data_IF_406491400417
#
_entry.id   IF_406491400417
#
_cell.length_a   1.000
_cell.length_b   1.000
_cell.length_c   1.000
_cell.angle_alpha   90.00
_cell.angle_beta   90.00
_cell.angle_gamma   90.00
#
_symmetry.space_group_name_H-M   'P 1'
#
loop_
_entity.id
_entity.type
_entity.pdbx_description
1 polymer ?
#
# COMPACT_ATOMS: atom_id res chain seq x y z
N UNK A 1 9.26 0.67 -9.06
CA UNK A 1 8.12 1.19 -8.12
C UNK A 1 7.62 0.37 -6.79
N UNK A 2 7.00 -0.91 -7.19
CA UNK A 2 5.76 -2.01 -6.01
C UNK A 2 7.12 -2.37 -5.16
N UNK A 3 8.42 -2.93 -5.85
CA UNK A 3 9.19 -2.93 -5.65
C UNK A 3 10.11 -2.15 -3.80
N UNK A 4 10.63 -0.91 -4.27
CA UNK A 4 10.73 0.03 -3.44
C UNK A 4 9.70 0.31 -2.55
N UNK A 5 8.16 0.26 -2.93
CA UNK A 5 7.24 1.01 -1.88
C UNK A 5 6.92 -0.58 -0.66
N UNK A 6 7.40 -1.28 -0.98
CA UNK A 6 7.67 -3.20 -0.48
C UNK A 6 8.89 -2.71 0.28
N UNK A 7 10.20 -2.59 -0.17
CA UNK A 7 11.03 -1.95 0.79
C UNK A 7 11.18 -1.31 1.95
N UNK A 8 10.26 0.03 1.66
CA UNK A 8 9.77 0.95 2.23
C UNK A 8 8.82 0.65 3.97
N UNK A 9 7.64 -0.09 3.02
CA UNK A 9 6.94 -0.94 4.27
C UNK A 9 7.41 -1.95 4.90
N UNK A 10 8.76 -2.91 4.74
CA UNK A 10 9.00 -3.44 5.33
C UNK A 10 10.17 -2.52 6.37
N UNK A 11 10.70 -1.45 5.88
CA UNK A 11 11.29 -0.61 6.51
C UNK A 11 10.70 0.01 8.12
N UNK A 12 9.41 0.65 7.59
CA UNK A 12 8.09 0.72 8.71
C UNK A 12 7.48 -0.35 9.97
N UNK A 13 7.88 -1.84 9.33
CA UNK A 13 7.51 -2.55 10.00
C UNK A 13 5.98 -2.92 10.05
N UNK A 14 4.90 -2.82 8.64
CA UNK A 14 3.84 -2.87 8.19
C UNK A 14 3.82 -3.75 7.49
N UNK A 15 4.57 -4.57 6.60
CA UNK A 15 4.68 -5.95 5.85
C UNK A 15 3.69 -7.04 6.71
N UNK A 16 3.32 -7.65 6.35
CA UNK A 16 2.05 -8.86 6.79
C UNK A 16 1.29 -9.51 5.42
N UNK A 17 1.26 -11.20 5.45
CA UNK A 17 0.85 -11.88 4.74
C UNK A 17 -0.10 -11.54 3.58
N UNK A 18 -0.97 -10.48 3.87
CA UNK A 18 -2.31 -9.96 3.61
C UNK A 18 -1.46 -8.56 2.33
N UNK A 19 -0.73 -8.13 2.99
CA UNK A 19 0.55 -7.48 1.54
C UNK A 19 1.18 -8.26 0.65
N UNK A 20 1.63 -8.98 1.03
CA UNK A 20 2.10 -10.42 0.61
C UNK A 20 1.22 -10.74 -0.52
N UNK A 21 0.02 -10.98 -0.64
CA UNK A 21 -0.85 -11.62 -1.15
C UNK A 21 -1.38 -10.52 -2.37
N UNK A 22 -1.77 -9.43 -1.66
CA UNK A 22 -2.27 -8.13 -2.40
C UNK A 22 -0.63 -8.39 -3.41
N UNK A 23 0.18 -8.40 -3.16
CA UNK A 23 1.08 -7.51 -4.25
C UNK A 23 1.03 -8.29 -4.91
N UNK A 24 0.91 -10.17 -4.61
CA UNK A 24 1.59 -11.37 -5.74
C UNK A 24 0.28 -10.80 -6.74
N UNK A 25 -0.76 -10.62 -6.34
CA UNK A 25 -1.86 -10.31 -7.77
C UNK A 25 -2.33 -9.17 -8.22
N UNK A 26 -1.67 -8.22 -7.70
CA UNK A 26 -1.21 -6.82 -8.01
C UNK A 26 -2.23 -5.96 -7.87
N UNK A 27 -1.49 -4.51 -7.85
CA UNK A 27 -1.81 -3.42 -7.29
C UNK A 27 -2.01 -2.18 -8.56
N UNK A 28 -2.54 -1.18 -8.18
CA UNK A 28 -2.23 -0.42 -8.96
C UNK A 28 -0.64 0.20 -9.15
N UNK A 29 0.34 0.14 -8.12
CA UNK A 29 1.79 -0.15 -8.32
C UNK A 29 2.04 -1.19 -9.05
N UNK A 30 1.54 -1.94 -9.78
CA UNK A 30 1.77 -3.64 -10.48
C UNK A 30 1.97 -4.80 -9.82
N UNK A 31 2.61 -5.79 -10.07
CA UNK A 31 2.90 -6.78 -8.99
C UNK A 31 4.55 -6.86 -8.45
N UNK A 32 4.73 -7.07 -7.04
CA UNK A 32 5.63 -7.46 -6.67
C UNK A 32 6.67 -8.89 -6.88
N UNK A 33 7.66 -9.08 -6.39
CA UNK A 33 8.43 -9.35 -7.17
C UNK A 33 8.52 -10.64 -6.40
N UNK A 34 8.81 -11.89 -7.21
CA UNK A 34 8.78 -13.43 -6.82
C UNK A 34 9.84 -13.37 -5.78
N UNK A 35 10.89 -12.55 -6.28
CA UNK A 35 12.12 -12.68 -5.12
C UNK A 35 11.39 -11.68 -3.67
N UNK A 36 10.98 -10.78 -3.74
CA UNK A 36 10.30 -10.60 -2.18
C UNK A 36 9.38 -11.13 -1.71
N UNK A 37 8.74 -12.10 -2.49
CA UNK A 37 7.36 -13.02 -2.02
C UNK A 37 8.00 -14.16 -1.31
N UNK A 38 9.49 -14.43 -1.58
CA UNK A 38 10.34 -15.82 -1.25
C UNK A 38 10.52 -15.07 -0.36
N UNK A 39 11.54 -14.48 -0.11
CA UNK A 39 12.39 -13.59 0.88
C UNK A 39 11.87 -13.16 1.98
N UNK A 40 10.50 -12.86 2.36
CA UNK A 40 9.48 -12.94 3.17
C UNK A 40 8.84 -14.25 3.88
N UNK A 41 8.55 -15.10 2.55
CA UNK A 41 8.08 -16.14 3.34
C UNK A 41 9.04 -17.20 3.98
N UNK A 42 10.69 -16.86 3.48
CA UNK A 42 11.83 -17.68 3.79
C UNK A 42 12.19 -16.79 5.59
N UNK A 43 11.53 -15.89 5.95
CA UNK A 43 12.20 -15.22 6.79
C UNK A 43 10.77 -15.91 8.03
N UNK A 44 9.44 -16.11 7.49
CA UNK A 44 7.87 -16.30 8.22
C UNK A 44 8.77 -17.85 8.29
N UNK A 45 8.88 -18.69 7.54
CA UNK A 45 9.29 -20.18 7.90
C UNK A 45 10.34 -20.45 8.98
N UNK A 46 11.00 -19.80 9.21
CA UNK A 46 12.17 -20.06 10.19
C UNK A 46 11.44 -19.82 11.49
N UNK A 47 10.57 -19.06 11.81
CA UNK A 47 9.39 -18.59 12.97
C UNK A 47 8.64 -20.21 13.13
N UNK A 48 8.32 -21.20 11.80
CA UNK A 48 7.42 -22.24 12.16
C UNK A 48 7.69 -23.64 12.87
N UNK A 49 6.97 -23.76 13.46
CA UNK A 49 7.30 -25.17 14.06
C UNK A 49 6.76 -26.41 13.10
N UNK A 50 8.03 -27.68 12.72
CA UNK A 50 7.41 -28.92 11.92
C UNK A 50 5.95 -29.26 12.07
N UNK A 51 5.38 -29.20 13.37
CA UNK A 51 3.95 -29.34 13.23
C UNK A 51 2.69 -28.28 12.63
N UNK A 52 3.27 -27.02 12.45
CA UNK A 52 2.44 -26.18 11.98
C UNK A 52 1.40 -26.32 10.57
N UNK A 53 -0.06 -25.53 10.68
CA UNK A 53 -0.59 -26.12 9.59
C UNK A 53 -0.67 -25.39 8.63
N UNK A 54 0.18 -24.44 8.22
CA UNK A 54 0.43 -23.39 7.24
C UNK A 54 2.40 -23.81 6.69
N UNK A 55 2.96 -24.77 7.65
CA UNK A 55 4.30 -25.53 6.70
C UNK A 55 4.24 -25.44 5.81
N UNK A 56 3.55 -25.89 5.07
CA UNK A 56 3.59 -26.63 3.46
C UNK A 56 3.13 -25.11 2.57
N UNK A 57 2.47 -25.01 3.20
CA UNK A 57 1.77 -23.20 2.52
C UNK A 57 2.78 -21.89 2.47
N UNK A 58 3.70 -21.95 3.39
CA UNK A 58 4.47 -21.10 3.61
C UNK A 58 5.65 -21.46 3.11
N UNK A 59 6.30 -23.01 3.05
CA UNK A 59 7.27 -23.55 2.58
C UNK A 59 7.41 -23.57 0.94
N UNK A 60 6.34 -23.77 0.06
CA UNK A 60 5.97 -23.09 -1.33
C UNK A 60 5.90 -21.85 -1.85
N UNK A 61 5.78 -20.96 -0.73
CA UNK A 61 5.65 -19.35 -0.94
C UNK A 61 7.57 -19.21 -1.00
N UNK A 62 8.15 -20.01 -0.16
CA UNK A 62 9.50 -19.16 0.52
C UNK A 62 10.72 -20.00 -0.67
N UNK A 63 9.81 -21.14 -1.40
CA UNK A 63 11.11 -21.29 -2.61
C UNK A 63 10.10 -21.06 -3.98
N UNK A 64 9.49 -20.08 -4.07
CA UNK A 64 8.97 -19.70 -5.28
C UNK A 64 9.98 -18.58 -6.17
N UNK A 65 9.87 -19.21 -7.39
CA UNK A 65 10.81 -18.35 -8.50
C UNK A 65 10.10 -17.72 -9.04
N UNK A 66 8.39 -17.92 -9.57
CA UNK A 66 7.64 -17.06 -9.87
C UNK A 66 5.96 -17.00 -9.51
N UNK A 67 4.98 -15.62 -9.75
CA UNK A 67 4.09 -15.96 -10.13
C UNK A 67 2.94 -16.91 -10.00
N UNK A 68 2.60 -17.36 -10.19
CA UNK A 68 1.72 -18.38 -10.55
C UNK A 68 0.72 -18.44 -10.13
N UNK A 69 -0.57 -18.64 -10.23
CA UNK A 69 -1.85 -18.95 -9.57
C UNK A 69 -1.83 -20.15 -8.49
N UNK A 70 -1.37 -21.13 -8.45
CA UNK A 70 -1.03 -21.55 -7.28
C UNK A 70 -0.26 -21.03 -6.19
N UNK A 71 0.51 -20.31 -6.37
CA UNK A 71 1.21 -19.47 -5.74
C UNK A 71 0.12 -18.41 -4.77
N UNK A 72 -0.73 -17.53 -5.80
CA UNK A 72 -1.69 -16.98 -5.39
C UNK A 72 -3.25 -17.55 -4.44
N UNK A 73 -3.27 -18.60 -5.29
CA UNK A 73 -4.34 -19.70 -3.78
C UNK A 73 -3.46 -20.34 -2.84
N UNK A 74 -2.15 -20.20 -2.57
CA UNK A 74 -1.40 -20.99 -1.28
C UNK A 74 -1.35 -19.32 -0.56
N UNK A 75 -1.10 -18.23 -0.84
CA UNK A 75 -1.19 -16.95 -0.41
C UNK A 75 -2.66 -16.83 0.11
N UNK A 76 -3.52 -16.77 -0.66
CA UNK A 76 -5.04 -16.56 -0.21
C UNK A 76 -4.92 -17.38 1.21
N UNK A 77 -4.59 -19.02 0.91
CA UNK A 77 -4.99 -20.05 1.83
C UNK A 77 -3.79 -20.00 3.55
N UNK A 78 -3.38 -18.65 3.18
CA UNK A 78 -2.27 -18.73 4.25
C UNK A 78 -3.04 -17.39 5.05
N UNK A 79 -3.61 -16.46 4.39
CA UNK A 79 -4.15 -15.39 4.86
C UNK A 79 -5.82 -15.76 5.27
N UNK A 80 -6.05 -16.58 5.19
CA UNK A 80 -7.42 -17.38 5.52
C UNK A 80 -7.54 -18.08 7.26
N UNK A 81 -6.43 -19.07 6.90
CA UNK A 81 -5.65 -19.68 8.12
C UNK A 81 -5.05 -18.87 9.11
N UNK A 82 -4.77 -17.42 8.89
CA UNK A 82 -3.85 -16.82 10.05
C UNK A 82 -5.35 -15.32 10.16
N UNK A 83 -6.46 -15.80 9.57
CA UNK A 83 -7.20 -14.15 9.58
C UNK A 83 -6.85 -12.75 9.39
N UNK A 84 -6.48 -12.88 8.42
CA UNK A 84 -5.41 -11.75 7.89
C UNK A 84 -6.80 -10.72 7.70
N UNK A 85 -6.67 -9.39 7.74
CA UNK A 85 -8.02 -8.29 7.10
C UNK A 85 -7.06 -7.76 6.54
N UNK A 86 -7.34 -8.32 4.70
CA UNK A 86 -7.22 -8.40 3.71
C UNK A 86 -7.59 -6.22 3.33
N UNK A 87 -8.70 -5.68 3.89
CA UNK A 87 -8.78 -4.28 4.19
C UNK A 87 -7.59 -3.61 4.75
N UNK A 88 -7.11 -3.63 5.96
CA UNK A 88 -5.97 -3.13 6.72
C UNK A 88 -4.76 -3.33 5.58
N UNK A 89 -4.67 -4.55 5.23
CA UNK A 89 -3.28 -4.60 3.95
C UNK A 89 -3.56 -3.77 2.47
N UNK A 90 -4.68 -3.40 2.11
CA UNK A 90 -4.88 -2.63 1.39
C UNK A 90 -5.02 -1.38 1.65
N UNK A 91 -5.33 -0.95 2.88
CA UNK A 91 -4.90 0.73 3.67
C UNK A 91 -3.37 0.54 3.75
N UNK A 92 -2.69 -0.10 4.02
CA UNK A 92 -1.49 -0.20 4.01
C UNK A 92 -0.22 0.02 2.98
N UNK A 93 -1.02 -0.62 2.01
CA UNK A 93 -0.60 -0.14 0.49
C UNK A 93 -0.94 0.72 -0.12
N UNK A 94 -1.45 1.51 0.05
CA UNK A 94 -2.29 2.82 -0.35
C UNK A 94 -1.57 3.82 0.66
N UNK A 95 -1.26 3.79 1.46
CA UNK A 95 -0.63 4.57 2.92
C UNK A 95 1.01 4.47 2.08
N UNK A 96 1.87 3.43 1.76
CA UNK A 96 2.67 3.87 1.31
C UNK A 96 3.11 4.05 0.30
N UNK A 97 1.86 4.06 -0.85
CA UNK A 97 1.83 4.64 -2.43
C UNK A 97 2.17 5.86 -1.65
N UNK A 98 1.16 6.67 -1.70
CA UNK A 98 0.39 8.05 -1.01
C UNK A 98 2.23 8.30 -0.34
N UNK A 99 2.69 8.28 0.85
CA UNK A 99 4.17 8.47 1.06
C UNK A 99 5.21 8.76 0.00
N UNK A 100 5.32 7.68 -0.81
CA UNK A 100 6.18 7.51 -1.99
C UNK A 100 5.55 8.46 -3.18
N UNK A 101 4.65 8.88 -3.21
CA UNK A 101 3.96 9.84 -4.31
C UNK A 101 4.78 11.29 -3.90
N UNK A 102 4.53 11.45 -2.23
CA UNK A 102 4.59 13.42 -1.72
C UNK A 102 6.20 13.24 -1.46
N UNK A 103 6.74 12.01 -1.30
CA UNK A 103 8.53 12.48 -1.57
C UNK A 103 9.36 12.30 -2.76
N UNK A 104 8.81 11.54 -4.03
CA UNK A 104 9.74 11.57 -4.68
C UNK A 104 9.18 12.35 -6.19
N UNK A 105 7.65 12.17 -5.86
CA UNK A 105 6.85 12.10 -7.57
C UNK A 105 6.10 13.40 -7.46
N UNK A 106 5.66 14.00 -6.40
CA UNK A 106 4.89 15.61 -6.78
C UNK A 106 5.84 16.69 -7.33
N UNK A 107 5.55 16.88 -8.62
CA UNK A 107 5.79 17.92 -9.34
C UNK A 107 6.22 19.08 -8.45
N UNK A 108 6.93 20.88 -8.58
CA UNK A 108 6.87 21.99 -7.71
C UNK A 108 5.67 22.55 -8.46
N UNK A 109 5.15 22.35 -9.80
CA UNK A 109 4.10 23.15 -10.46
C UNK A 109 2.87 22.08 -9.93
N UNK A 110 2.19 23.77 -9.28
CA UNK A 110 0.90 23.10 -8.35
C UNK A 110 -0.15 22.86 -9.02
N UNK A 111 0.09 23.29 -10.43
CA UNK A 111 -1.23 22.69 -11.66
C UNK A 111 -1.13 20.96 -11.56
N UNK A 112 -0.02 20.34 -11.65
CA UNK A 112 0.16 19.44 -12.17
C UNK A 112 0.75 18.40 -10.75
N UNK A 113 0.75 18.98 -9.70
CA UNK A 113 1.08 18.15 -8.40
C UNK A 113 -0.39 18.04 -8.18
N UNK A 114 -1.86 19.37 -8.04
CA UNK A 114 -2.87 18.52 -7.57
C UNK A 114 -3.52 17.88 -8.33
N UNK A 115 -3.51 17.84 -9.98
CA UNK A 115 -3.68 16.93 -10.83
C UNK A 115 -3.18 15.51 -10.82
N UNK A 116 -2.07 15.33 -10.40
CA UNK A 116 -1.21 13.94 -10.04
C UNK A 116 -1.64 13.46 -8.27
N UNK A 117 -2.04 14.30 -7.65
CA UNK A 117 -2.99 14.40 -6.29
C UNK A 117 -3.92 13.64 -6.65
N UNK A 118 -4.54 13.86 -7.33
CA UNK A 118 -6.56 13.38 -7.78
C UNK A 118 -6.17 12.21 -8.21
N UNK A 119 -5.47 11.95 -9.35
CA UNK A 119 -5.09 10.91 -10.19
C UNK A 119 -4.44 9.51 -9.52
N UNK A 120 -3.75 9.93 -8.50
CA UNK A 120 -3.88 9.19 -6.88
C UNK A 120 -4.72 8.27 -6.57
N UNK A 121 -5.51 9.39 -6.38
CA UNK A 121 -7.13 8.86 -4.99
C UNK A 121 -8.11 8.12 -6.19
N UNK A 122 -8.01 8.37 -7.65
CA UNK A 122 -8.93 7.91 -8.60
C UNK A 122 -8.23 6.46 -8.64
N UNK A 123 -6.66 6.16 -9.01
CA UNK A 123 -6.54 5.06 -9.04
C UNK A 123 -6.59 3.89 -7.71
N UNK A 124 -6.19 4.68 -6.31
CA UNK A 124 -6.08 4.01 -5.06
C UNK A 124 -7.39 3.74 -4.40
N UNK A 125 -8.69 4.65 -4.79
CA UNK A 125 -9.45 4.58 -4.37
C UNK A 125 -9.50 5.72 -3.04
N UNK A 126 -10.76 6.16 -2.70
CA UNK A 126 -10.87 7.17 -1.45
C UNK A 126 -10.87 6.31 -0.48
N UNK A 127 -10.58 6.58 0.60
CA UNK A 127 -11.14 6.23 2.06
C UNK A 127 -12.50 7.45 2.98
N UNK A 128 -13.01 6.88 3.82
CA UNK A 128 -14.12 7.88 4.47
C UNK A 128 -13.66 9.22 5.04
N UNK A 129 -11.93 8.64 5.59
CA UNK A 129 -11.29 9.76 6.56
C UNK A 129 -10.21 10.27 5.28
N UNK A 130 -10.06 10.02 4.26
CA UNK A 130 -9.10 10.63 3.20
C UNK A 130 -9.63 12.20 3.24
N UNK A 131 -7.37 12.80 2.97
CA UNK A 131 -7.05 14.26 2.91
C UNK A 131 -8.10 14.42 1.46
N UNK A 132 -8.62 14.05 0.67
CA UNK A 132 -8.52 14.17 -0.82
C UNK A 132 -9.97 15.07 -0.65
N UNK A 133 -9.14 15.91 -1.61
CA UNK A 133 -10.46 17.48 -1.81
C UNK A 133 -10.26 17.36 -3.48
N UNK A 134 -11.68 16.92 -3.84
CA UNK A 134 -12.09 16.64 -5.07
C UNK A 134 -12.69 18.50 -5.48
N UNK A 135 -12.56 19.07 -6.63
CA UNK A 135 -12.97 20.67 -6.77
C UNK A 135 -14.49 20.46 -7.40
N UNK A 136 -15.61 20.93 -6.49
CA UNK A 136 -17.01 20.87 -6.46
C UNK A 136 -17.44 19.73 -6.07
N UNK A 137 -16.96 19.07 -5.41
CA UNK A 137 -17.58 17.30 -4.93
C UNK A 137 -16.86 17.83 -3.01
N UNK A 138 -18.67 18.51 -2.40
CA UNK A 138 -18.68 18.23 -1.18
C UNK A 138 -18.22 19.83 -0.78
N UNK A 139 -17.72 20.66 -1.75
CA UNK A 139 -17.50 21.99 -1.24
C UNK A 139 -17.66 22.85 -2.72
N UNK A 140 -17.39 24.51 -2.47
CA UNK A 140 -17.31 25.47 -3.29
C UNK A 140 -16.55 25.74 -3.79
N UNK A 141 -15.59 25.40 -3.94
CA UNK A 141 -13.95 26.20 -4.56
C UNK A 141 -13.92 26.32 -6.12
N UNK A 142 -13.96 27.66 -6.36
CA UNK A 142 -13.70 27.96 -7.90
C UNK A 142 -12.37 27.38 -8.61
N UNK A 143 -12.41 27.25 -9.72
CA UNK A 143 -10.84 26.62 -10.44
C UNK A 143 -9.45 27.63 -10.00
N UNK A 144 -9.88 28.85 -10.01
CA UNK A 144 -8.65 29.38 -9.32
C UNK A 144 -8.36 29.72 -7.99
N UNK A 145 -9.19 29.31 -7.13
CA UNK A 145 -8.65 28.74 -5.99
C UNK A 145 -8.62 27.31 -5.25
N UNK A 146 -8.92 26.39 -6.13
CA UNK A 146 -8.69 24.80 -6.39
C UNK A 146 -6.97 25.49 -6.85
N UNK A 147 -6.97 25.30 -7.80
CA UNK A 147 -5.59 25.47 -9.01
C UNK A 147 -4.81 26.58 -8.39
N UNK A 148 -4.69 26.97 -7.22
CA UNK A 148 -3.58 27.90 -6.39
C UNK A 148 -2.26 27.20 -6.00
N UNK A 149 -1.19 28.01 -5.67
CA UNK A 149 -0.11 27.40 -4.66
C UNK A 149 -0.20 27.41 -2.99
N UNK A 150 -1.55 27.86 -2.46
CA UNK A 150 -1.49 28.21 -1.47
C UNK A 150 -2.35 26.77 -1.03
N UNK A 151 -3.39 26.45 -2.14
CA UNK A 151 -4.06 25.25 -2.26
C UNK A 151 -3.38 23.96 -1.95
N UNK A 152 -2.50 24.12 -2.99
CA UNK A 152 -1.30 23.11 -3.24
C UNK A 152 -0.13 22.74 -2.07
N UNK A 153 -0.05 23.31 -0.81
CA UNK A 153 0.76 23.62 -0.20
C UNK A 153 0.28 22.47 1.12
N UNK A 154 -1.40 23.80 1.27
CA UNK A 154 -2.23 23.29 2.30
C UNK A 154 -2.70 21.60 2.31
N UNK A 155 -3.20 21.30 0.84
CA UNK A 155 -3.31 19.87 0.84
C UNK A 155 -2.25 19.02 0.93
N UNK A 156 -0.96 18.98 0.59
CA UNK A 156 0.47 18.50 0.52
C UNK A 156 0.51 18.09 2.32
N UNK A 157 0.25 19.23 3.10
CA UNK A 157 0.30 19.48 4.78
C UNK A 157 -0.96 17.93 4.93
N UNK A 158 -1.94 18.31 4.89
CA UNK A 158 -3.20 17.74 5.29
C UNK A 158 -3.16 16.52 4.69
N UNK A 159 -2.29 16.14 3.57
CA UNK A 159 -1.74 14.17 3.37
C UNK A 159 -0.79 14.01 4.10
N UNK A 160 0.19 14.74 4.63
CA UNK A 160 1.35 14.56 5.18
C UNK A 160 0.81 14.13 6.80
N UNK A 161 -0.05 14.97 7.09
CA UNK A 161 -0.75 14.81 8.81
C UNK A 161 -1.84 13.72 8.80
N UNK A 162 -2.52 13.41 7.53
CA UNK A 162 -3.23 11.94 7.57
C UNK A 162 -2.16 11.23 7.90
N UNK A 163 -1.13 11.00 6.74
CA UNK A 163 -0.34 9.52 6.49
C UNK A 163 0.15 9.28 7.91
N UNK A 164 0.50 10.54 8.44
CA UNK A 164 1.48 10.35 9.75
C UNK A 164 0.50 9.61 11.18
N UNK A 165 -1.36 9.73 10.82
CA UNK A 165 -2.08 9.08 11.41
C UNK A 165 -1.91 8.28 11.63
N UNK A 166 -2.12 7.43 10.02
CA UNK A 166 -2.49 6.28 9.53
C UNK A 166 -1.54 5.59 9.53
N UNK A 167 -0.37 5.83 9.44
CA UNK A 167 0.61 5.30 9.91
C UNK A 167 0.66 4.75 11.54
N UNK A 168 0.84 5.36 12.04
CA UNK A 168 0.57 4.68 13.94
C UNK A 168 -0.37 4.16 13.74
N UNK A 169 -1.81 4.63 13.52
CA UNK A 169 -2.76 3.27 13.43
C UNK A 169 -2.55 2.09 12.70
N UNK A 170 -2.03 2.14 11.77
CA UNK A 170 -1.21 0.36 11.16
C UNK A 170 -0.05 -0.07 12.10
N UNK A 171 0.28 0.36 12.34
CA UNK A 171 1.17 -0.16 13.29
C UNK A 171 0.60 -0.17 14.72
N UNK A 172 -0.27 0.12 15.57
CA UNK A 172 -1.14 -0.62 16.41
C UNK A 172 -1.81 -1.59 15.95
N UNK A 173 -2.77 -2.23 14.91
CA UNK A 173 -3.55 -2.92 14.36
C UNK A 173 -2.78 -3.76 14.05
#
# INVERSE_FOLDING_TARGET
>A
MINEMYSLANQMGLIDWGMIFLGAKGNPAGHLSASNISEFACSELSKLDMTDALLTEVSEAAFCTEITGELINNLEAICDKKNVNLQLSERKWKCIALYSLLLKELPDDYVYGLLKLNEFWVLWGDNVDSPNIVQGVGNNLSPSEYYSEENYHSLIEKHRDWLDREIEQLRLS
#
